data_IF_094423493820
#
_entry.id   IF_094423493820
#
_cell.length_a   1.000
_cell.length_b   1.000
_cell.length_c   1.000
_cell.angle_alpha   90.00
_cell.angle_beta   90.00
_cell.angle_gamma   90.00
#
_symmetry.space_group_name_H-M   'P 1'
#
loop_
_entity.id
_entity.type
_entity.pdbx_description
1 polymer ?
#
# COMPACT_ATOMS: atom_id res chain seq x y z
N UNK A 1 26.02 12.05 9.57
CA UNK A 1 24.74 11.07 9.29
C UNK A 1 25.12 9.65 8.27
N UNK A 2 25.64 9.04 8.58
CA UNK A 2 25.50 7.38 7.88
C UNK A 2 24.38 6.48 7.45
N UNK A 3 23.61 6.96 6.24
CA UNK A 3 22.43 6.40 5.44
C UNK A 3 21.92 4.99 6.28
N UNK A 4 23.07 4.27 6.11
CA UNK A 4 23.19 2.50 6.34
C UNK A 4 22.74 2.81 8.23
N UNK A 5 22.67 4.00 9.10
CA UNK A 5 22.33 3.50 10.26
C UNK A 5 20.58 3.57 10.39
N UNK A 6 20.30 4.92 9.25
CA UNK A 6 18.78 5.42 9.02
C UNK A 6 18.49 4.30 9.08
N UNK A 7 18.97 3.25 7.54
CA UNK A 7 18.59 1.70 7.00
C UNK A 7 17.82 0.69 8.34
N UNK A 8 18.90 0.32 9.07
CA UNK A 8 19.15 -0.25 10.20
C UNK A 8 18.17 0.24 11.13
N UNK A 9 17.84 1.15 11.33
CA UNK A 9 16.67 1.73 12.17
C UNK A 9 15.71 1.42 11.62
N UNK A 10 14.67 1.92 10.11
CA UNK A 10 13.77 1.11 9.32
C UNK A 10 13.82 -0.24 9.40
N UNK A 11 14.83 -0.96 9.15
CA UNK A 11 14.69 -2.60 9.62
C UNK A 11 13.82 -2.94 10.95
N UNK A 12 14.31 -2.08 11.92
CA UNK A 12 14.23 -2.39 13.13
C UNK A 12 12.44 -2.69 13.75
N UNK A 13 11.70 -1.74 12.84
CA UNK A 13 10.17 -1.32 13.16
C UNK A 13 9.02 -1.55 12.55
N UNK A 14 9.36 -3.16 11.95
CA UNK A 14 8.71 -3.94 10.84
C UNK A 14 8.00 -3.25 9.78
N UNK A 15 7.03 -1.65 10.45
CA UNK A 15 6.18 -1.15 9.11
C UNK A 15 6.60 -0.88 7.95
N UNK A 16 8.11 -1.26 7.46
CA UNK A 16 8.24 -1.54 6.40
C UNK A 16 7.95 -2.99 5.41
N UNK A 17 7.72 -3.89 6.34
CA UNK A 17 6.41 -5.45 5.31
C UNK A 17 5.04 -4.43 5.71
N UNK A 18 4.52 -3.74 5.80
CA UNK A 18 2.79 -3.39 5.97
C UNK A 18 3.06 -2.25 4.72
N UNK A 19 4.01 -1.72 4.88
CA UNK A 19 4.40 -0.82 3.52
C UNK A 19 4.43 -1.36 2.30
N UNK A 20 5.86 -2.49 2.29
CA UNK A 20 5.45 -3.65 1.02
C UNK A 20 4.45 -4.76 0.78
N UNK A 21 3.54 -4.99 1.77
CA UNK A 21 2.43 -5.66 1.55
C UNK A 21 1.30 -5.08 1.29
N UNK A 22 0.99 -3.69 1.33
CA UNK A 22 0.00 -2.83 0.47
C UNK A 22 0.57 -2.87 -0.98
N UNK A 23 2.09 -2.13 -0.96
CA UNK A 23 2.27 -2.09 -2.10
C UNK A 23 1.67 -3.15 -3.19
N UNK A 24 2.31 -4.47 -3.19
CA UNK A 24 1.92 -5.82 -3.53
C UNK A 24 0.54 -5.94 -4.06
N UNK A 25 -0.55 -5.78 -3.28
CA UNK A 25 -1.79 -5.65 -3.46
C UNK A 25 -2.33 -4.18 -3.93
N UNK A 26 -2.08 -3.16 -3.54
CA UNK A 26 -1.99 -2.16 -4.53
C UNK A 26 -1.95 -2.44 -5.72
N UNK A 27 -0.58 -3.45 -6.46
CA UNK A 27 -0.32 -3.38 -7.80
C UNK A 27 -1.25 -4.61 -8.47
N UNK A 28 -1.52 -5.77 -7.40
CA UNK A 28 -2.02 -6.94 -7.91
C UNK A 28 -3.34 -6.21 -8.36
N UNK A 29 -4.12 -5.27 -7.46
CA UNK A 29 -5.55 -4.98 -8.05
C UNK A 29 -5.47 -3.39 -8.89
N UNK A 30 -4.47 -2.96 -9.46
CA UNK A 30 -4.10 -1.82 -10.48
C UNK A 30 -4.09 -3.12 -11.79
N UNK A 31 -3.21 -4.24 -11.31
CA UNK A 31 -3.51 -5.33 -12.60
C UNK A 31 -4.23 -5.82 -13.08
N UNK A 32 -5.21 -6.14 -12.09
CA UNK A 32 -6.43 -7.29 -12.14
C UNK A 32 -7.16 -5.80 -12.74
N UNK A 33 -7.78 -4.52 -12.35
CA UNK A 33 -7.84 -3.42 -12.80
C UNK A 33 -7.92 -3.20 -14.82
N UNK A 34 -6.60 -3.11 -14.92
CA UNK A 34 -6.33 -3.11 -15.88
C UNK A 34 -6.33 -3.87 -17.22
N UNK A 35 -6.98 -5.21 -16.70
CA UNK A 35 -7.46 -6.05 -17.57
C UNK A 35 -9.28 -6.22 -17.68
N UNK A 36 -9.04 -6.00 -16.61
CA UNK A 36 -11.04 -6.48 -15.96
C UNK A 36 -11.66 -6.03 -16.66
N UNK A 37 -11.26 -4.26 -16.68
CA UNK A 37 -12.04 -3.06 -16.78
C UNK A 37 -12.20 -2.49 -18.56
N UNK A 38 -11.06 -2.75 -19.38
CA UNK A 38 -11.33 -2.72 -20.51
C UNK A 38 -12.30 -3.70 -21.44
N UNK A 39 -11.74 -5.44 -20.46
CA UNK A 39 -13.01 -6.98 -20.83
C UNK A 39 -14.51 -6.17 -20.63
N UNK A 40 -14.80 -5.32 -19.75
CA UNK A 40 -16.06 -5.62 -19.32
C UNK A 40 -16.46 -3.90 -20.07
N UNK A 41 -15.58 -3.47 -21.25
CA UNK A 41 -15.61 -2.10 -21.95
C UNK A 41 -15.80 -1.07 -20.92
N UNK A 42 -15.51 -0.58 -19.35
CA UNK A 42 -15.57 0.23 -18.60
C UNK A 42 -15.67 1.49 -19.37
N UNK A 43 -15.94 2.11 -18.88
CA UNK A 43 -15.19 4.32 -19.46
C UNK A 43 -14.08 4.07 -18.54
N UNK A 44 -13.33 5.05 -19.38
CA UNK A 44 -11.83 5.59 -18.84
C UNK A 44 -11.45 6.40 -17.59
N UNK A 45 -12.80 6.71 -17.41
CA UNK A 45 -12.65 7.53 -15.43
C UNK A 45 -12.58 6.20 -14.90
N UNK A 46 -13.29 4.92 -15.16
CA UNK A 46 -13.58 4.04 -13.66
C UNK A 46 -11.76 3.84 -13.48
N UNK A 47 -10.87 3.80 -14.23
CA UNK A 47 -9.76 3.03 -13.93
C UNK A 47 -8.75 4.15 -13.05
N UNK A 48 -9.35 5.47 -13.25
CA UNK A 48 -8.62 6.89 -12.71
C UNK A 48 -9.27 6.90 -11.27
N UNK A 49 -10.54 6.44 -11.23
CA UNK A 49 -10.84 6.82 -9.88
C UNK A 49 -10.48 5.61 -9.06
N UNK A 50 -10.70 4.13 -9.66
CA UNK A 50 -9.99 2.87 -8.82
C UNK A 50 -8.62 3.41 -8.30
N UNK A 51 -7.41 3.92 -9.21
CA UNK A 51 -6.19 3.86 -8.82
C UNK A 51 -6.44 5.28 -7.51
N UNK A 52 -7.04 6.30 -7.91
CA UNK A 52 -7.18 6.82 -6.93
C UNK A 52 -7.59 6.47 -5.65
N UNK A 53 -8.71 5.31 -5.54
CA UNK A 53 -9.09 4.97 -4.16
C UNK A 53 -8.00 4.01 -3.94
N UNK A 54 -7.42 2.92 -4.41
CA UNK A 54 -6.48 2.27 -3.99
C UNK A 54 -5.23 3.53 -3.31
N UNK A 55 -4.77 4.14 -4.02
CA UNK A 55 -3.91 5.61 -3.42
C UNK A 55 -4.44 6.03 -1.97
N UNK A 56 -5.74 6.38 -2.09
CA UNK A 56 -6.08 6.99 -0.84
C UNK A 56 -6.42 5.49 0.45
N UNK A 57 -6.45 4.44 0.19
CA UNK A 57 -6.53 3.18 0.96
C UNK A 57 -4.98 3.05 1.57
N UNK A 58 -3.62 4.03 0.84
CA UNK A 58 -2.20 3.72 1.70
C UNK A 58 -2.56 4.48 2.74
N UNK A 59 -2.26 5.45 3.19
CA UNK A 59 -2.58 6.00 4.16
C UNK A 59 -3.86 5.56 5.58
N UNK A 60 -4.53 4.96 5.07
CA UNK A 60 -5.02 3.92 6.25
C UNK A 60 -4.44 2.95 5.91
N UNK A 61 -3.91 1.59 5.62
CA UNK A 61 -3.28 0.85 5.81
C UNK A 61 -2.18 1.38 6.93
N UNK A 62 -1.67 2.57 6.77
CA UNK A 62 -0.36 2.79 7.39
C UNK A 62 -0.63 2.70 8.64
N UNK A 63 -1.56 3.90 9.11
CA UNK A 63 -2.38 4.13 10.21
C UNK A 63 -2.72 2.91 10.85
N UNK A 64 -3.48 1.55 10.34
CA UNK A 64 -3.42 0.77 10.72
C UNK A 64 -2.65 -0.01 11.01
N UNK A 65 -1.37 -0.24 10.65
CA UNK A 65 0.13 -0.86 10.43
C UNK A 65 0.77 -0.22 11.98
N UNK A 66 0.85 1.37 12.12
CA UNK A 66 1.00 1.69 13.25
C UNK A 66 0.02 1.27 14.29
N UNK A 67 -1.40 1.44 14.13
CA UNK A 67 -2.46 1.28 15.38
C UNK A 67 -1.88 -0.41 16.13
N UNK A 68 -1.81 -1.89 15.13
CA UNK A 68 -1.36 -2.78 15.44
C UNK A 68 -0.04 -2.87 15.86
N UNK A 69 0.92 -2.40 15.44
CA UNK A 69 2.19 -2.26 16.36
C UNK A 69 2.53 -1.78 17.88
N UNK A 70 1.52 -0.89 17.52
CA UNK A 70 1.13 -0.51 19.35
C UNK A 70 0.54 -1.58 20.07
N UNK A 71 -0.40 -1.89 19.63
CA UNK A 71 -0.44 -2.94 20.48
C UNK A 71 0.14 -4.19 20.78
N UNK A 72 0.88 -4.66 19.71
CA UNK A 72 1.65 -5.76 19.94
C UNK A 72 2.87 -5.71 21.08
N UNK A 73 2.52 -4.55 21.92
CA UNK A 73 3.53 -4.29 23.06
C UNK A 73 2.74 -4.17 24.31
N UNK A 74 1.77 -4.92 23.97
CA UNK A 74 0.92 -5.37 25.11
C UNK A 74 1.24 -6.22 25.93
#
# INVERSE_FOLDING_TARGET
MNPTQFLAELKRRNVYKVGIAYAVIAWLLIQAGSILFPTFEAPAWVMKVFVTVVAAGFPIALIIAWAFEMTRKG
#
